data_IF_263160993372
#
_entry.id   IF_263160993372
#
_cell.length_a   1.000
_cell.length_b   1.000
_cell.length_c   1.000
_cell.angle_alpha   90.00
_cell.angle_beta   90.00
_cell.angle_gamma   90.00
#
_symmetry.space_group_name_H-M   'P 1'
#
loop_
_entity.id
_entity.type
_entity.pdbx_description
1 polymer ?
#
# COMPACT_ATOMS: atom_id res chain seq x y z
N UNK A 1 -1.98 -30.96 -10.48
CA UNK A 1 -0.99 -29.94 -9.54
C UNK A 1 -1.27 -28.56 -9.58
N UNK A 2 -1.42 -28.29 -8.16
CA UNK A 2 -2.26 -27.06 -7.68
C UNK A 2 -1.18 -26.02 -7.34
N UNK A 3 -1.13 -24.66 -8.42
CA UNK A 3 -0.20 -23.71 -7.87
C UNK A 3 -0.61 -23.45 -6.65
N UNK A 4 -0.09 -22.89 -5.35
CA UNK A 4 -0.56 -22.07 -4.95
C UNK A 4 -0.61 -20.55 -4.78
N UNK A 5 -1.90 -20.36 -4.93
CA UNK A 5 -2.67 -18.87 -4.98
C UNK A 5 -1.65 -17.84 -3.93
N UNK A 6 -1.04 -17.06 -4.25
CA UNK A 6 -0.27 -16.19 -4.43
C UNK A 6 -1.31 -15.03 -2.90
N UNK A 7 -2.35 -15.50 -1.89
CA UNK A 7 -2.83 -15.05 -0.78
C UNK A 7 -1.56 -14.62 -0.15
N UNK A 8 -1.25 -12.85 -0.37
CA UNK A 8 -0.91 -12.06 0.65
C UNK A 8 -1.82 -11.94 1.92
N UNK A 9 -1.52 -13.23 2.47
CA UNK A 9 -2.26 -13.15 4.03
C UNK A 9 -1.41 -12.25 4.75
N UNK A 10 -1.58 -11.33 5.25
CA UNK A 10 -1.32 -10.42 6.41
C UNK A 10 -0.76 -11.62 7.25
N UNK A 11 0.94 -10.85 7.60
CA UNK A 11 1.06 -12.13 8.57
C UNK A 11 0.45 -12.29 9.76
N UNK A 12 0.06 -13.18 9.77
CA UNK A 12 -0.17 -14.05 11.19
C UNK A 12 1.98 -14.21 11.69
N UNK A 13 1.78 -12.98 12.47
CA UNK A 13 3.01 -12.68 12.88
C UNK A 13 3.50 -14.19 13.83
N UNK A 14 4.33 -15.25 13.49
CA UNK A 14 4.68 -15.78 14.60
C UNK A 14 5.93 -15.55 15.55
N UNK A 15 5.81 -14.35 16.12
CA UNK A 15 5.96 -13.49 17.34
C UNK A 15 5.44 -14.21 18.84
N UNK A 16 6.23 -15.96 18.77
CA UNK A 16 6.52 -16.35 20.33
C UNK A 16 6.71 -14.99 21.42
N UNK A 17 6.37 -13.88 21.44
CA UNK A 17 6.37 -12.95 22.46
C UNK A 17 4.85 -13.09 23.21
N UNK A 18 4.61 -13.42 24.01
CA UNK A 18 3.38 -12.98 24.75
C UNK A 18 2.67 -10.66 24.60
N UNK A 19 2.72 -11.30 23.75
CA UNK A 19 1.42 -9.75 23.04
C UNK A 19 0.56 -10.48 23.43
N UNK A 20 -0.38 -10.51 24.59
CA UNK A 20 -1.54 -9.96 24.68
C UNK A 20 -1.51 -8.45 24.19
N UNK A 21 -2.03 -8.82 22.90
CA UNK A 21 -2.26 -7.44 21.56
C UNK A 21 -3.22 -6.52 22.32
N UNK A 22 -1.77 -5.44 22.97
CA UNK A 22 -2.93 -4.27 23.33
C UNK A 22 -3.87 -3.97 22.24
N UNK A 23 -4.83 -3.76 22.48
CA UNK A 23 -6.00 -3.64 21.10
C UNK A 23 -5.85 -2.35 21.06
N UNK A 24 -4.99 -1.81 20.65
CA UNK A 24 -5.28 0.08 20.08
C UNK A 24 -6.93 -0.16 19.35
N UNK A 25 -7.46 0.49 19.86
CA UNK A 25 -8.73 0.41 19.42
C UNK A 25 -8.59 1.68 18.42
N UNK A 26 -9.41 1.81 18.01
CA UNK A 26 -9.34 3.03 16.38
C UNK A 26 -10.92 2.62 15.62
N UNK A 27 -11.90 3.74 16.03
CA UNK A 27 -13.18 3.95 15.45
C UNK A 27 -13.29 4.68 14.57
N UNK A 28 -12.96 4.61 13.41
CA UNK A 28 -12.83 4.78 12.32
C UNK A 28 -14.61 5.29 11.65
N UNK A 29 -15.55 4.62 11.84
CA UNK A 29 -16.76 5.08 11.80
C UNK A 29 -17.81 5.73 12.72
N UNK A 30 -16.90 5.84 13.88
CA UNK A 30 -17.85 6.79 14.83
C UNK A 30 -16.71 7.96 14.85
N UNK A 31 -15.69 7.99 14.93
CA UNK A 31 -14.38 9.28 15.11
C UNK A 31 -14.83 10.28 13.50
N UNK A 32 -15.66 10.36 13.11
CA UNK A 32 -15.51 11.17 12.32
C UNK A 32 -15.47 12.50 12.40
N UNK A 33 -15.49 12.89 13.21
CA UNK A 33 -14.99 14.51 13.67
C UNK A 33 -13.57 15.02 13.48
N UNK A 34 -12.62 13.79 13.33
CA UNK A 34 -11.03 14.81 13.30
C UNK A 34 -11.17 15.41 12.15
N UNK A 35 -10.20 16.23 11.93
CA UNK A 35 -10.13 17.39 10.60
C UNK A 35 -8.65 17.12 10.37
N UNK A 36 -8.22 17.73 9.25
CA UNK A 36 -7.13 17.91 8.80
C UNK A 36 -5.80 18.59 10.06
N UNK A 37 -6.29 19.83 10.83
CA UNK A 37 -5.75 20.41 12.16
C UNK A 37 -5.30 19.25 12.45
N UNK A 38 -6.57 18.06 13.16
CA UNK A 38 -5.91 17.30 14.54
C UNK A 38 -4.91 16.30 14.11
N UNK A 39 -4.84 15.90 12.41
CA UNK A 39 -3.91 15.04 11.83
C UNK A 39 -2.34 15.64 11.67
N UNK A 40 -2.39 17.09 11.72
CA UNK A 40 -1.09 17.83 11.70
C UNK A 40 -0.97 18.03 13.36
N UNK A 41 -1.45 18.22 14.12
CA UNK A 41 -1.50 17.93 15.58
C UNK A 41 -0.52 16.73 15.89
N UNK A 42 -1.12 15.62 15.14
CA UNK A 42 -0.84 14.26 15.55
C UNK A 42 0.33 13.82 15.85
N UNK A 43 0.76 14.41 13.88
CA UNK A 43 2.26 14.48 13.30
C UNK A 43 3.45 15.08 14.00
N UNK A 44 2.97 16.29 14.25
CA UNK A 44 3.82 16.82 14.88
C UNK A 44 3.91 16.75 16.54
N UNK A 45 3.33 16.35 17.04
CA UNK A 45 3.53 15.12 18.36
C UNK A 45 4.35 13.78 17.83
N UNK A 46 4.29 12.76 17.20
CA UNK A 46 4.69 11.49 16.71
C UNK A 46 6.40 12.64 16.14
N UNK A 47 6.43 13.37 15.51
CA UNK A 47 7.42 13.73 15.41
C UNK A 47 8.66 14.45 16.74
N UNK A 48 7.51 15.13 17.22
CA UNK A 48 8.37 15.35 18.52
C UNK A 48 8.88 13.81 19.62
N UNK A 49 8.39 13.09 19.92
CA UNK A 49 8.41 11.78 20.35
C UNK A 49 9.67 11.03 19.67
N UNK A 50 9.77 11.23 18.40
CA UNK A 50 10.59 10.57 17.62
C UNK A 50 12.02 11.35 17.45
N UNK A 51 11.88 12.71 17.83
CA UNK A 51 13.22 13.44 18.46
C UNK A 51 13.78 12.93 19.41
N UNK A 52 13.06 12.11 20.93
CA UNK A 52 13.65 11.76 21.77
C UNK A 52 13.72 10.87 21.88
N UNK A 53 12.70 9.72 21.03
CA UNK A 53 13.34 8.10 20.53
C UNK A 53 13.14 8.12 18.87
N UNK A 54 14.99 8.25 18.69
CA UNK A 54 15.28 8.34 17.34
C UNK A 54 14.52 6.60 16.59
N UNK A 55 14.04 6.46 15.66
CA UNK A 55 13.59 5.29 15.06
C UNK A 55 14.75 4.08 14.96
N UNK A 56 14.86 3.24 15.73
CA UNK A 56 15.88 2.48 14.92
C UNK A 56 15.09 1.32 14.10
N UNK A 57 16.01 1.44 12.76
CA UNK A 57 15.46 0.71 11.39
C UNK A 57 15.44 -0.48 11.47
N UNK A 58 15.03 -1.41 12.63
CA UNK A 58 15.25 -2.59 13.35
C UNK A 58 14.23 -3.05 12.45
N UNK A 59 12.96 -2.19 12.60
CA UNK A 59 11.94 -2.91 12.37
C UNK A 59 11.41 -3.95 10.81
N UNK A 60 12.37 -3.43 9.95
CA UNK A 60 12.97 -4.79 9.11
C UNK A 60 13.49 -5.79 9.13
N UNK A 61 14.40 -6.27 10.58
CA UNK A 61 15.31 -7.28 10.61
C UNK A 61 14.56 -8.47 10.72
N UNK A 62 13.24 -8.65 10.71
CA UNK A 62 12.66 -10.35 10.58
C UNK A 62 12.32 -10.11 9.32
N UNK A 63 12.44 -9.12 8.37
CA UNK A 63 12.38 -9.89 7.01
C UNK A 63 13.52 -9.86 6.26
N UNK A 64 13.70 -11.11 5.46
CA UNK A 64 15.09 -11.07 4.65
C UNK A 64 15.02 -9.68 3.47
N UNK A 65 16.05 -9.94 3.44
CA UNK A 65 16.88 -8.29 2.91
C UNK A 65 16.44 -8.95 1.25
N UNK A 66 15.45 -8.24 0.15
CA UNK A 66 15.21 -8.50 -0.97
C UNK A 66 16.70 -8.85 -2.00
N UNK A 67 16.90 -9.57 -2.37
CA UNK A 67 18.25 -9.68 -3.76
C UNK A 67 17.34 -8.84 -4.92
N UNK A 68 17.90 -8.02 -4.67
CA UNK A 68 18.19 -6.67 -5.54
C UNK A 68 18.52 -6.69 -7.30
N UNK A 69 19.70 -7.89 -7.33
CA UNK A 69 19.98 -8.78 -7.85
C UNK A 69 19.77 -9.46 -8.99
N UNK A 70 18.53 -9.90 -8.26
CA UNK A 70 17.77 -11.58 -8.95
C UNK A 70 17.81 -11.17 -10.77
N UNK A 71 17.11 -10.35 -11.05
CA UNK A 71 17.33 -9.66 -12.76
C UNK A 71 18.43 -9.18 -13.32
N UNK A 72 20.00 -8.99 -12.81
CA UNK A 72 20.57 -8.24 -12.72
C UNK A 72 21.47 -9.18 -14.22
N UNK A 73 21.13 -9.13 -15.23
CA UNK A 73 21.86 -9.08 -15.93
C UNK A 73 22.76 -9.02 -17.04
N UNK A 74 24.16 -9.95 -17.00
CA UNK A 74 25.96 -9.09 -17.63
C UNK A 74 25.79 -8.14 -18.90
N UNK A 75 24.47 -8.48 -19.85
CA UNK A 75 23.61 -7.21 -20.60
C UNK A 75 23.97 -5.97 -19.85
N UNK A 76 22.44 -5.91 -18.76
CA UNK A 76 22.41 -4.81 -18.13
C UNK A 76 23.74 -4.00 -17.07
N UNK A 77 24.15 -5.07 -16.98
CA UNK A 77 25.48 -4.62 -16.28
C UNK A 77 26.41 -3.91 -17.13
N UNK A 78 26.66 -3.80 -18.51
CA UNK A 78 27.50 -3.71 -19.30
C UNK A 78 26.89 -2.31 -19.65
N UNK A 79 25.28 -1.87 -20.19
CA UNK A 79 25.06 -0.53 -20.12
C UNK A 79 24.81 0.45 -19.04
N UNK A 80 24.45 -0.24 -17.96
CA UNK A 80 24.83 0.72 -16.57
C UNK A 80 26.42 1.30 -16.54
N UNK A 81 27.35 -0.01 -16.80
CA UNK A 81 28.56 0.62 -16.67
C UNK A 81 28.46 1.70 -18.20
N UNK A 82 28.13 1.40 -18.83
CA UNK A 82 28.12 2.46 -20.49
C UNK A 82 27.66 3.68 -20.27
N UNK A 83 26.83 3.92 -19.13
CA UNK A 83 25.39 5.02 -19.33
C UNK A 83 26.32 5.55 -17.72
N UNK A 84 27.30 4.86 -16.85
CA UNK A 84 28.04 5.74 -16.17
C UNK A 84 29.25 6.72 -16.15
N UNK A 85 29.91 5.92 -17.80
CA UNK A 85 30.78 6.70 -18.12
C UNK A 85 30.74 7.38 -19.25
N UNK A 86 29.29 8.30 -19.59
CA UNK A 86 28.48 8.95 -20.47
C UNK A 86 28.09 8.58 -22.18
N UNK A 87 29.18 7.48 -22.09
CA UNK A 87 29.29 6.87 -23.88
C UNK A 87 28.07 6.43 -24.47
N UNK A 88 27.95 7.18 -25.23
CA UNK A 88 26.42 7.34 -26.41
C UNK A 88 26.30 5.82 -27.03
N UNK A 89 25.10 5.73 -27.37
CA UNK A 89 25.04 4.09 -27.82
C UNK A 89 25.40 3.78 -29.09
N UNK A 90 26.20 2.87 -29.53
CA UNK A 90 26.73 3.05 -31.13
C UNK A 90 25.87 2.99 -31.74
N UNK A 91 25.16 3.87 -32.98
CA UNK A 91 24.64 3.76 -33.93
C UNK A 91 24.30 2.37 -34.38
N UNK A 92 22.91 2.06 -35.03
CA UNK A 92 22.90 0.85 -35.84
C UNK A 92 23.46 0.72 -37.19
N UNK A 93 24.37 -0.07 -37.86
CA UNK A 93 24.76 -0.17 -38.77
C UNK A 93 24.02 -0.38 -39.90
N UNK A 94 23.85 0.36 -40.52
CA UNK A 94 22.12 0.11 -41.62
C UNK A 94 23.09 -0.05 -43.31
N UNK A 95 24.33 0.08 -43.39
CA UNK A 95 25.65 0.13 -44.32
C UNK A 95 24.93 -1.52 -44.88
N UNK A 96 24.94 -2.34 -44.47
CA UNK A 96 24.43 -4.33 -44.95
C UNK A 96 23.14 -3.82 -45.53
N UNK A 97 21.76 -2.76 -44.78
CA UNK A 97 20.61 -2.90 -45.59
C UNK A 97 20.64 -2.26 -46.70
N UNK A 98 21.22 -1.60 -47.12
CA UNK A 98 21.74 -0.86 -48.51
C UNK A 98 22.44 -1.05 -49.36
N UNK A 99 22.76 -0.81 -50.74
CA UNK A 99 22.85 -1.21 -51.66
C UNK A 99 23.78 0.05 -52.73
N UNK A 100 24.59 0.47 -51.94
CA UNK A 100 25.56 1.78 -52.67
C UNK A 100 26.09 1.59 -53.54
N UNK A 101 26.07 2.44 -55.03
CA UNK A 101 26.86 2.13 -55.95
C UNK A 101 28.13 1.89 -55.03
N UNK A 102 29.33 1.13 -56.04
CA UNK A 102 30.69 1.08 -55.70
C UNK A 102 31.04 2.88 -56.77
N UNK A 103 32.00 3.81 -55.82
CA UNK A 103 31.89 4.70 -56.31
C UNK A 103 34.02 4.62 -56.17
N UNK A 104 34.30 4.94 -57.46
CA UNK A 104 35.58 4.64 -57.31
C UNK A 104 35.54 5.42 -59.02
N UNK A 105 37.25 6.18 -59.35
CA UNK A 105 37.93 6.20 -60.60
C UNK A 105 39.44 6.23 -61.08
N UNK A 106 38.74 4.34 -60.29
CA UNK A 106 40.65 4.11 -60.29
C UNK A 106 40.57 2.63 -60.18
N UNK A 107 40.82 1.72 -61.60
CA UNK A 107 40.74 0.78 -61.61
C UNK A 107 41.20 -0.68 -60.64
N UNK A 108 41.90 -0.45 -59.76
CA UNK A 108 41.89 -1.44 -58.94
C UNK A 108 41.29 -1.34 -57.47
N UNK A 109 41.09 -0.18 -57.09
CA UNK A 109 40.22 -0.13 -55.92
C UNK A 109 38.54 -0.27 -56.39
N UNK A 110 38.03 -0.41 -57.84
CA UNK A 110 36.68 -0.67 -58.17
C UNK A 110 36.38 -1.66 -58.15
N UNK A 111 37.75 -2.87 -58.08
CA UNK A 111 37.43 -4.15 -58.20
C UNK A 111 37.28 -4.89 -57.37
N UNK A 112 37.65 -4.39 -56.13
CA UNK A 112 37.54 -4.94 -54.66
C UNK A 112 36.29 -4.63 -53.82
N UNK A 113 35.74 -2.94 -54.55
CA UNK A 113 34.60 -2.36 -54.00
C UNK A 113 33.32 -3.24 -54.53
N UNK A 114 33.73 -3.20 -55.98
CA UNK A 114 32.52 -4.15 -56.56
C UNK A 114 32.25 -5.67 -55.95
N UNK A 115 33.29 -6.36 -55.77
CA UNK A 115 33.31 -7.36 -54.52
C UNK A 115 32.51 -7.35 -54.13
N UNK A 116 32.79 -6.78 -52.88
CA UNK A 116 31.82 -6.38 -51.62
C UNK A 116 30.90 -5.83 -51.97
N UNK A 117 30.32 -4.94 -53.21
CA UNK A 117 28.50 -4.53 -53.42
C UNK A 117 28.11 -5.91 -53.93
N UNK A 118 28.97 -6.45 -54.64
CA UNK A 118 28.08 -8.03 -55.13
C UNK A 118 27.96 -8.88 -54.02
N UNK A 119 28.55 -8.91 -53.37
CA UNK A 119 28.75 -10.20 -52.10
C UNK A 119 27.70 -9.82 -50.95
N UNK A 120 27.51 -8.13 -50.88
CA UNK A 120 25.91 -7.16 -50.23
C UNK A 120 24.71 -7.48 -50.99
N UNK A 121 24.79 -7.42 -52.45
CA UNK A 121 23.78 -7.87 -53.04
C UNK A 121 23.28 -9.61 -52.96
N UNK A 122 24.23 -10.43 -53.15
CA UNK A 122 23.78 -11.54 -52.69
C UNK A 122 23.36 -12.03 -51.61
N UNK A 123 23.70 -11.43 -50.44
CA UNK A 123 23.07 -11.97 -49.32
C UNK A 123 21.83 -10.66 -48.72
N UNK A 124 21.47 -10.06 -49.40
CA UNK A 124 20.14 -9.37 -49.66
C UNK A 124 19.22 -9.85 -50.13
N UNK A 125 19.73 -10.48 -51.09
CA UNK A 125 18.71 -11.17 -52.41
C UNK A 125 18.63 -12.68 -51.39
N UNK A 126 19.17 -13.42 -50.49
CA UNK A 126 18.78 -14.72 -49.71
C UNK A 126 17.93 -13.75 -48.69
N UNK A 127 17.95 -12.44 -47.99
CA UNK A 127 16.96 -12.04 -47.04
C UNK A 127 15.86 -11.80 -47.29
N UNK A 128 15.50 -11.82 -48.68
CA UNK A 128 14.47 -11.55 -49.52
C UNK A 128 13.47 -12.83 -49.77
N UNK A 129 14.06 -13.61 -50.20
CA UNK A 129 14.25 -14.72 -50.76
C UNK A 129 13.72 -15.66 -49.14
N UNK A 130 14.19 -15.78 -47.93
CA UNK A 130 13.35 -15.87 -46.52
C UNK A 130 12.48 -15.00 -46.00
N UNK A 131 12.47 -13.28 -46.36
CA UNK A 131 11.32 -12.74 -46.26
C UNK A 131 10.24 -12.95 -46.96
N UNK A 132 10.22 -13.73 -47.89
CA UNK A 132 9.08 -13.90 -48.71
C UNK A 132 8.45 -15.19 -48.36
N UNK A 133 9.39 -16.70 -47.86
CA UNK A 133 9.09 -17.79 -46.89
C UNK A 133 8.65 -17.28 -46.08
N UNK A 134 9.29 -16.66 -45.10
CA UNK A 134 8.16 -16.09 -44.02
C UNK A 134 7.10 -15.37 -43.86
N UNK A 135 6.53 -14.40 -45.12
CA UNK A 135 5.56 -13.54 -45.41
C UNK A 135 4.44 -14.90 -45.72
N UNK A 136 4.73 -15.85 -46.77
CA UNK A 136 4.24 -16.77 -47.09
C UNK A 136 3.61 -17.83 -45.90
N UNK A 137 3.98 -18.21 -45.01
CA UNK A 137 3.82 -18.62 -43.40
C UNK A 137 3.18 -17.85 -42.84
N UNK A 138 3.27 -16.86 -42.69
CA UNK A 138 2.07 -15.78 -42.17
C UNK A 138 0.98 -15.75 -42.55
N UNK A 139 1.16 -15.66 -44.16
CA UNK A 139 -0.39 -15.38 -44.53
C UNK A 139 -1.06 -16.73 -44.12
N UNK A 140 -0.23 -17.76 -44.32
CA UNK A 140 -0.87 -19.09 -43.88
C UNK A 140 -1.61 -19.25 -42.64
N UNK A 141 -0.88 -19.02 -41.57
CA UNK A 141 -1.11 -19.28 -40.30
C UNK A 141 -1.23 -18.47 -39.35
N UNK A 142 -0.56 -16.89 -40.03
CA UNK A 142 -1.05 -15.95 -39.14
C UNK A 142 -2.52 -15.66 -38.29
N UNK A 143 -3.17 -15.67 -39.25
CA UNK A 143 -4.96 -14.92 -39.00
C UNK A 143 -5.09 -15.97 -38.14
N UNK A 144 -5.06 -17.48 -38.27
CA UNK A 144 -5.17 -18.26 -36.93
C UNK A 144 -4.18 -18.25 -35.76
N UNK A 145 -3.19 -18.01 -35.57
CA UNK A 145 -2.45 -17.99 -34.63
C UNK A 145 -2.85 -16.48 -33.98
N UNK A 146 -3.38 -15.64 -34.93
CA UNK A 146 -3.80 -14.46 -33.93
C UNK A 146 -5.06 -14.72 -33.55
N UNK A 147 -5.90 -15.17 -33.93
CA UNK A 147 -7.20 -15.82 -33.48
C UNK A 147 -7.13 -16.37 -32.27
N UNK A 148 -6.58 -17.76 -31.94
CA UNK A 148 -6.00 -18.23 -31.23
C UNK A 148 -5.59 -17.42 -29.61
N UNK A 149 -4.71 -16.48 -30.30
CA UNK A 149 -3.90 -16.01 -29.04
C UNK A 149 -4.79 -14.37 -28.68
N UNK A 150 -5.79 -14.16 -29.31
CA UNK A 150 -7.05 -13.22 -29.10
C UNK A 150 -7.67 -14.01 -28.29
N UNK A 151 -7.94 -14.70 -28.36
CA UNK A 151 -8.85 -15.73 -27.24
C UNK A 151 -8.25 -16.14 -25.87
N UNK A 152 -7.26 -16.48 -26.34
CA UNK A 152 -6.10 -16.60 -24.92
C UNK A 152 -6.15 -15.33 -23.98
N UNK A 153 -6.09 -14.09 -24.90
CA UNK A 153 -5.60 -12.58 -24.15
C UNK A 153 -7.34 -12.10 -23.22
N UNK A 154 -8.51 -13.08 -24.07
CA UNK A 154 -9.69 -12.44 -23.50
C UNK A 154 -9.90 -13.66 -22.29
N UNK A 155 -9.62 -14.55 -22.44
CA UNK A 155 -9.41 -15.71 -20.85
C UNK A 155 -8.85 -14.74 -20.28
N UNK A 156 -7.70 -14.61 -19.97
CA UNK A 156 -6.92 -14.11 -19.07
C UNK A 156 -7.44 -12.53 -18.59
N UNK A 157 -7.76 -11.81 -19.15
CA UNK A 157 -9.01 -10.31 -18.99
C UNK A 157 -10.18 -11.36 -18.15
N UNK A 158 -11.24 -11.95 -18.47
CA UNK A 158 -11.91 -12.85 -17.75
C UNK A 158 -11.65 -13.04 -16.80
N UNK A 159 -10.77 -13.62 -16.77
CA UNK A 159 -9.98 -14.17 -14.90
C UNK A 159 -9.50 -13.12 -14.45
N UNK A 160 -8.65 -12.33 -14.73
CA UNK A 160 -8.20 -11.36 -13.37
C UNK A 160 -9.55 -10.44 -13.43
N UNK A 161 -10.85 -9.85 -13.99
CA UNK A 161 -12.14 -9.13 -13.98
C UNK A 161 -12.56 -9.92 -12.75
N UNK A 162 -12.25 -11.32 -12.81
CA UNK A 162 -13.22 -12.24 -11.75
C UNK A 162 -12.00 -11.97 -10.48
N UNK A 163 -11.28 -11.90 -10.66
CA UNK A 163 -9.66 -11.88 -8.97
C UNK A 163 -10.40 -11.14 -9.06
N UNK A 164 -10.39 -9.45 -9.55
CA UNK A 164 -10.96 -8.05 -9.44
C UNK A 164 -12.06 -8.09 -8.43
N UNK A 165 -13.12 -8.73 -8.69
CA UNK A 165 -14.63 -8.77 -8.55
C UNK A 165 -14.75 -9.27 -7.52
N UNK A 166 -13.22 -10.51 -6.78
CA UNK A 166 -13.61 -11.55 -5.72
C UNK A 166 -12.97 -10.51 -4.55
N UNK A 167 -11.76 -9.61 -5.06
CA UNK A 167 -11.03 -9.23 -4.32
C UNK A 167 -11.74 -7.72 -3.20
N UNK A 168 -12.49 -7.06 -4.54
CA UNK A 168 -13.87 -6.01 -4.26
C UNK A 168 -14.77 -6.93 -2.91
N UNK A 169 -15.17 -7.51 -3.24
CA UNK A 169 -15.98 -8.31 -2.56
C UNK A 169 -15.64 -8.83 -1.26
N UNK A 170 -14.51 -9.19 -1.02
CA UNK A 170 -14.05 -9.30 0.35
C UNK A 170 -13.64 -8.24 1.28
N UNK A 171 -13.05 -7.00 0.45
CA UNK A 171 -13.13 -5.85 1.08
C UNK A 171 -14.22 -5.22 1.61
N UNK A 172 -15.51 -5.15 0.92
CA UNK A 172 -16.64 -4.78 1.19
C UNK A 172 -17.07 -5.38 2.51
N UNK A 173 -16.56 -6.66 2.74
CA UNK A 173 -17.24 -7.51 3.64
C UNK A 173 -16.44 -6.95 4.69
N UNK A 174 -15.24 -6.80 4.80
CA UNK A 174 -14.80 -7.06 6.35
C UNK A 174 -14.89 -5.40 6.64
N UNK A 175 -15.34 -4.09 5.60
CA UNK A 175 -15.73 -3.06 5.83
C UNK A 175 -16.95 -3.19 6.49
N UNK A 176 -17.87 -4.09 5.82
CA UNK A 176 -19.29 -4.21 6.02
C UNK A 176 -19.02 -4.59 7.83
N UNK A 177 -18.34 -5.89 7.84
CA UNK A 177 -18.52 -6.67 9.56
C UNK A 177 -17.82 -4.86 10.63
N UNK A 178 -16.56 -4.62 10.07
CA UNK A 178 -16.08 -3.11 11.10
C UNK A 178 -16.82 -2.45 11.17
N UNK A 179 -17.58 -2.00 10.55
CA UNK A 179 -19.30 -1.08 10.73
C UNK A 179 -19.89 -1.78 11.40
N UNK A 180 -20.65 -2.41 11.13
CA UNK A 180 -21.51 -3.37 12.39
C UNK A 180 -20.80 -3.31 13.55
N UNK A 181 -19.41 -3.90 13.53
CA UNK A 181 -19.15 -3.80 15.33
C UNK A 181 -18.70 -2.55 16.03
N UNK A 182 -18.01 -1.66 15.08
CA UNK A 182 -17.65 -0.03 15.96
C UNK A 182 -19.31 0.57 15.76
N UNK A 183 -20.87 0.00 15.18
CA UNK A 183 -21.99 0.87 15.66
C UNK A 183 -22.48 0.62 16.59
N UNK A 184 -22.21 -1.11 16.68
CA UNK A 184 -22.53 -1.60 18.35
C UNK A 184 -21.80 -1.29 19.62
N UNK A 185 -20.76 -1.11 19.18
CA UNK A 185 -19.82 -0.58 20.30
C UNK A 185 -20.44 0.76 20.58
N UNK A 186 -20.65 1.47 19.58
CA UNK A 186 -20.69 2.56 19.41
C UNK A 186 -21.76 3.16 20.27
N UNK A 187 -22.95 2.09 20.22
CA UNK A 187 -24.25 2.17 21.20
C UNK A 187 -23.87 2.05 22.31
N UNK A 188 -23.24 1.16 22.54
CA UNK A 188 -23.23 0.84 24.19
C UNK A 188 -22.30 2.05 24.60
N UNK A 189 -21.39 2.50 24.13
CA UNK A 189 -20.28 3.66 24.57
C UNK A 189 -21.63 5.31 24.72
N UNK A 190 -22.30 5.45 23.70
CA UNK A 190 -23.45 6.61 24.06
C UNK A 190 -24.51 6.25 25.63
N UNK A 191 -24.54 4.91 25.99
CA UNK A 191 -25.44 4.44 26.96
C UNK A 191 -24.37 4.81 28.12
N UNK A 192 -23.24 4.10 28.18
CA UNK A 192 -22.16 4.61 29.30
C UNK A 192 -21.63 5.82 29.83
N UNK A 193 -21.66 6.75 28.75
CA UNK A 193 -21.64 8.40 28.55
C UNK A 193 -23.06 9.12 29.52
N UNK A 194 -24.54 8.48 28.80
CA UNK A 194 -25.62 8.91 29.23
C UNK A 194 -25.62 8.20 30.69
N UNK A 195 -25.09 7.22 31.18
CA UNK A 195 -25.49 6.80 32.51
C UNK A 195 -24.13 7.27 33.05
N UNK A 196 -22.61 7.67 33.32
CA UNK A 196 -22.26 8.50 33.61
C UNK A 196 -22.21 9.73 34.06
N UNK A 197 -23.36 10.68 33.12
CA UNK A 197 -23.53 11.56 33.42
C UNK A 197 -24.37 11.93 34.28
N UNK A 198 -25.43 10.87 34.41
CA UNK A 198 -26.76 11.10 35.15
C UNK A 198 -26.29 10.51 36.56
N UNK A 199 -24.97 9.47 36.84
CA UNK A 199 -24.61 9.16 37.85
C UNK A 199 -24.21 10.43 38.58
N UNK A 200 -23.17 11.47 38.03
CA UNK A 200 -22.33 12.16 38.19
C UNK A 200 -23.44 13.44 38.49
N UNK A 201 -24.62 13.44 37.72
CA UNK A 201 -25.85 14.14 38.40
C UNK A 201 -26.32 14.30 39.53
N UNK A 202 -26.75 13.13 39.77
CA UNK A 202 -27.23 12.50 40.88
C UNK A 202 -26.56 12.59 41.92
N UNK A 203 -24.81 12.14 41.62
CA UNK A 203 -24.00 12.52 43.08
C UNK A 203 -24.19 13.84 42.99
N UNK A 204 -24.39 14.88 42.62
CA UNK A 204 -24.49 16.52 42.73
C UNK A 204 -25.57 16.85 43.42
N UNK A 205 -26.59 16.19 42.89
CA UNK A 205 -27.93 16.65 43.51
C UNK A 205 -27.64 16.12 44.98
N UNK A 206 -27.51 15.08 45.42
CA UNK A 206 -27.62 14.48 46.70
C UNK A 206 -26.42 15.29 47.51
N UNK A 207 -25.27 15.83 47.00
CA UNK A 207 -24.69 16.63 48.17
C UNK A 207 -25.47 18.55 48.11
N UNK A 208 -25.83 18.68 47.30
CA UNK A 208 -26.71 19.61 47.52
C UNK A 208 -28.12 19.34 48.02
N UNK A 209 -28.62 18.92 48.21
CA UNK A 209 -29.73 18.19 49.55
C UNK A 209 -28.86 18.34 50.69
N UNK A 210 -27.73 17.61 50.77
CA UNK A 210 -27.07 17.57 52.20
C UNK A 210 -26.82 18.88 52.52
N UNK A 211 -26.13 19.97 51.99
CA UNK A 211 -25.99 21.17 52.08
C UNK A 211 -27.21 21.84 52.35
N UNK A 212 -28.61 21.93 51.90
CA UNK A 212 -29.12 22.34 51.96
C UNK A 212 -30.18 21.61 53.35
N UNK A 213 -30.11 20.51 53.92
CA UNK A 213 -30.12 20.36 54.94
C UNK A 213 -29.43 20.89 56.23
N UNK A 214 -28.13 20.54 56.03
CA UNK A 214 -27.14 21.05 56.85
C UNK A 214 -27.29 22.79 57.32
N UNK A 215 -27.40 23.69 56.33
CA UNK A 215 -27.91 24.74 56.43
C UNK A 215 -29.16 25.21 57.47
N UNK A 216 -30.36 24.05 56.84
CA UNK A 216 -31.73 24.23 57.62
C UNK A 216 -31.27 23.94 59.06
N UNK A 217 -30.70 22.85 59.18
CA UNK A 217 -30.42 22.16 60.93
C UNK A 217 -29.81 23.45 61.29
N UNK A 218 -28.41 24.01 60.81
CA UNK A 218 -27.88 24.75 61.52
C UNK A 218 -28.87 26.42 61.47
N UNK A 219 -30.00 26.22 61.24
CA UNK A 219 -30.73 27.84 61.00
C UNK A 219 -31.93 27.08 62.39
N UNK A 220 -32.02 25.83 62.70
CA UNK A 220 -33.31 25.36 63.27
C UNK A 220 -32.51 25.34 65.17
N UNK A 221 -31.00 24.71 65.18
CA UNK A 221 -30.35 24.78 66.26
C UNK A 221 -30.34 26.33 66.78
N UNK A 222 -29.85 27.25 65.62
CA UNK A 222 -29.82 28.35 66.27
C UNK A 222 -31.12 29.35 66.88
N UNK A 223 -32.10 29.36 66.27
CA UNK A 223 -33.64 29.52 66.51
C UNK A 223 -34.26 28.81 68.13
N UNK A 224 -33.62 27.22 68.28
CA UNK A 224 -34.07 26.92 69.79
C UNK A 224 -32.70 26.86 70.42
N UNK A 225 -31.70 27.79 70.38
CA UNK A 225 -30.65 27.75 71.33
C UNK A 225 -29.98 26.90 71.56
N UNK A 226 -29.89 25.76 70.81
CA UNK A 226 -28.92 24.43 71.07
C UNK A 226 -27.57 24.77 71.46
N UNK A 227 -27.01 23.72 71.96
CA UNK A 227 -25.90 24.02 71.83
C UNK A 227 -24.78 23.55 70.87
N UNK A 228 -24.44 24.61 69.99
CA UNK A 228 -23.72 24.17 68.35
C UNK A 228 -22.76 23.34 68.42
N UNK A 229 -22.01 22.78 69.30
CA UNK A 229 -21.00 21.64 69.08
C UNK A 229 -21.63 20.55 69.27
N UNK A 230 -23.14 19.93 69.60
CA UNK A 230 -23.95 18.65 69.13
C UNK A 230 -24.16 18.39 67.27
N UNK A 231 -23.85 19.62 66.94
CA UNK A 231 -23.86 18.88 65.01
C UNK A 231 -22.64 18.44 64.35
N UNK A 232 -21.54 19.05 65.25
CA UNK A 232 -19.92 18.69 64.28
C UNK A 232 -19.44 17.34 64.60
N UNK A 233 -20.27 16.17 65.03
CA UNK A 233 -19.62 14.86 64.74
C UNK A 233 -19.28 14.27 63.10
N UNK A 234 -17.79 14.44 63.34
CA UNK A 234 -17.28 14.13 62.00
C UNK A 234 -17.53 12.36 61.95
N UNK A 235 -18.45 12.26 60.74
CA UNK A 235 -18.49 10.97 60.24
C UNK A 235 -17.33 10.40 60.05
N UNK A 236 -16.85 9.19 60.92
CA UNK A 236 -15.62 8.44 60.50
C UNK A 236 -15.29 8.00 58.86
N UNK A 237 -14.25 7.82 57.95
CA UNK A 237 -13.73 7.76 57.49
C UNK A 237 -13.88 6.34 56.18
#
# INVERSE_FOLDING_TARGET
>A
MNKPVLAIGGPAGVSSINDEQVLVDALPYLDTEYNESDRQLALRLIENECKVFRPTKNYLRHLQVPDYDVFLTPCIQKEFARISKKQEMPKLDMSRCELPSPAGTSKAADKAQWRKAIRNAKAQNEHLVLREINLEMLDEFGPEMYLQRNKQMEQTLIDAEKELRRAKEQVMNVHSRRKMAQMEAGAQMRQFEADWVAMITNNYKMELAIDEMEESNQHEVKRLRLDESLLNVKLPE
#
